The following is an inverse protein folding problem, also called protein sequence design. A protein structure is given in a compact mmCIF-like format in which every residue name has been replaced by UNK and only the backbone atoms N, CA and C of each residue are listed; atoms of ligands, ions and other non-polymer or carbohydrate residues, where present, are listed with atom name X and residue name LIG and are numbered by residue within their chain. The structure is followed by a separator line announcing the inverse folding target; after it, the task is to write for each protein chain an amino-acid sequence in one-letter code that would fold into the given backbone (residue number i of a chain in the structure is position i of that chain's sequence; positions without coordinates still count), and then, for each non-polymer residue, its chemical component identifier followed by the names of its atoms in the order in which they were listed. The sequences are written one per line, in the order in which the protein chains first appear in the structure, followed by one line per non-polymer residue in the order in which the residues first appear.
data_IF_206618554777
#
_entry.id   IF_206618554777
#
_cell.length_a   1.000
_cell.length_b   1.000
_cell.length_c   1.000
_cell.angle_alpha   90.00
_cell.angle_beta   90.00
_cell.angle_gamma   90.00
#
_symmetry.space_group_name_H-M   'P 1'
#
loop_
_entity.id
_entity.type
_entity.pdbx_description
1 polymer ?
#
# COMPACT_ATOMS: atom_id res chain seq x y z
N UNK A 1 8.59 26.72 19.01
CA UNK A 1 7.82 25.88 19.60
C UNK A 1 6.17 25.49 19.24
N UNK A 2 6.24 25.56 18.03
CA UNK A 2 5.07 24.62 17.26
C UNK A 2 4.93 23.10 16.88
N UNK A 3 6.36 23.02 16.55
CA UNK A 3 7.02 22.16 15.63
C UNK A 3 6.84 20.71 16.83
N UNK A 4 6.96 20.79 17.76
CA UNK A 4 7.30 19.52 18.86
C UNK A 4 5.59 18.93 19.32
N UNK A 5 4.65 20.01 19.47
CA UNK A 5 3.26 19.72 19.72
C UNK A 5 2.69 18.99 18.64
N UNK A 6 3.20 19.24 17.01
CA UNK A 6 2.55 18.72 15.73
C UNK A 6 2.73 17.58 15.78
N UNK A 7 4.31 17.00 15.68
CA UNK A 7 4.91 16.15 15.84
C UNK A 7 4.30 15.03 16.97
N UNK A 8 3.58 15.18 18.27
CA UNK A 8 3.50 14.33 19.21
C UNK A 8 1.83 14.28 18.79
N UNK A 9 0.99 14.97 18.40
CA UNK A 9 -0.25 14.85 17.18
C UNK A 9 -0.03 14.31 16.78
N UNK A 10 0.69 13.84 15.74
CA UNK A 10 0.71 12.82 15.00
C UNK A 10 0.92 11.98 15.18
N UNK A 11 2.49 11.71 16.21
CA UNK A 11 2.55 10.15 16.56
C UNK A 11 1.51 9.34 16.81
N UNK A 12 0.21 10.29 17.84
CA UNK A 12 -0.73 10.18 19.00
C UNK A 12 -1.68 9.26 17.81
N UNK A 13 -2.33 10.06 16.31
CA UNK A 13 -3.36 9.71 15.55
C UNK A 13 -2.26 8.30 14.98
N UNK A 14 -0.91 8.18 14.38
CA UNK A 14 -0.77 7.27 13.88
C UNK A 14 -0.52 5.97 14.76
N UNK A 15 -0.52 6.03 15.99
CA UNK A 15 -0.96 5.24 16.98
C UNK A 15 -2.24 4.39 16.91
N UNK A 16 -3.38 5.42 16.89
CA UNK A 16 -4.44 4.62 17.20
C UNK A 16 -5.29 4.88 16.00
N UNK A 17 -4.60 4.81 14.64
CA UNK A 17 -4.90 4.74 13.43
C UNK A 17 -4.47 2.97 13.00
N UNK A 18 -3.62 2.34 13.62
CA UNK A 18 -2.59 1.31 13.42
C UNK A 18 -3.36 0.03 14.61
N UNK A 19 -4.24 0.78 15.94
CA UNK A 19 -4.40 0.20 16.91
C UNK A 19 -6.09 -0.39 15.94
N UNK A 20 -6.39 0.62 15.38
CA UNK A 20 -7.92 0.57 14.87
C UNK A 20 -7.98 -0.55 13.63
N UNK A 21 -6.69 -0.25 12.71
CA UNK A 21 -6.79 -1.19 11.61
C UNK A 21 -6.60 -2.81 12.20
N UNK A 22 -5.35 -2.87 12.94
CA UNK A 22 -5.07 -3.96 13.25
C UNK A 22 -6.25 -4.61 14.12
N UNK A 23 -7.28 -4.08 15.38
CA UNK A 23 -8.43 -4.37 15.59
C UNK A 23 -9.57 -4.94 14.40
N UNK A 24 -9.59 -4.07 13.45
CA UNK A 24 -10.43 -4.47 12.00
C UNK A 24 -9.86 -5.69 11.67
N UNK A 25 -8.88 -6.09 11.17
CA UNK A 25 -8.06 -6.72 10.62
C UNK A 25 -8.19 -8.61 11.52
N UNK A 26 -7.82 -8.01 12.81
CA UNK A 26 -7.79 -9.45 13.52
C UNK A 26 -9.69 -10.09 13.52
N UNK A 27 -10.64 -8.68 13.46
CA UNK A 27 -11.83 -9.43 13.58
C UNK A 27 -12.61 -10.08 12.47
N UNK A 28 -11.73 -9.56 11.09
CA UNK A 28 -12.03 -10.10 9.91
C UNK A 28 -11.65 -11.64 9.46
N UNK A 29 -10.42 -11.65 10.44
CA UNK A 29 -9.66 -13.17 10.46
C UNK A 29 -10.49 -14.16 11.31
N UNK A 30 -11.04 -13.62 12.36
CA UNK A 30 -12.07 -14.82 13.11
C UNK A 30 -12.95 -15.27 12.62
N UNK A 31 -13.28 -15.68 11.73
CA UNK A 31 -14.21 -16.46 10.80
C UNK A 31 -13.58 -17.31 10.05
N UNK A 32 -12.20 -17.46 10.15
CA UNK A 32 -10.88 -18.15 9.49
C UNK A 32 -10.81 -19.69 9.78
N UNK A 33 -10.60 -20.98 9.01
CA UNK A 33 -9.95 -21.91 9.90
C UNK A 33 -8.55 -21.91 10.45
N UNK A 34 -8.03 -22.26 11.07
CA UNK A 34 -6.78 -22.07 11.77
C UNK A 34 -5.52 -21.83 10.59
N UNK A 35 -5.42 -22.54 9.73
CA UNK A 35 -4.61 -22.45 8.69
C UNK A 35 -4.36 -21.49 7.78
N UNK A 36 -5.13 -20.88 7.07
CA UNK A 36 -5.54 -19.40 6.00
C UNK A 36 -5.91 -19.02 7.40
N UNK A 37 -6.21 -18.55 8.11
CA UNK A 37 -6.00 -17.28 9.08
C UNK A 37 -4.44 -17.01 9.39
N UNK A 38 -3.95 -17.76 9.99
CA UNK A 38 -2.38 -17.44 10.13
C UNK A 38 -1.64 -17.49 8.71
N UNK A 39 -1.79 -18.14 8.17
CA UNK A 39 -1.04 -17.57 6.89
C UNK A 39 -1.38 -15.92 6.24
N UNK A 40 -3.14 -15.65 6.54
CA UNK A 40 -3.33 -14.31 5.90
C UNK A 40 -2.29 -13.58 7.02
N UNK A 41 -2.69 -13.79 8.22
CA UNK A 41 -2.21 -13.12 9.41
C UNK A 41 -0.55 -12.51 9.38
N UNK A 42 -0.05 -13.78 9.13
CA UNK A 42 1.52 -13.83 8.98
C UNK A 42 1.81 -12.96 8.46
N UNK A 43 1.25 -12.70 6.52
CA UNK A 43 1.82 -12.16 5.79
C UNK A 43 1.35 -10.20 5.90
N UNK A 44 0.32 -10.51 6.28
CA UNK A 44 -0.50 -8.45 7.53
C UNK A 44 0.13 -8.28 8.27
N UNK A 45 0.78 -9.04 9.06
CA UNK A 45 1.51 -8.77 9.97
C UNK A 45 3.17 -8.89 9.86
N UNK A 46 3.46 -8.81 8.96
CA UNK A 46 4.85 -9.09 8.30
C UNK A 46 5.36 -7.88 8.03
N UNK A 47 4.58 -6.61 7.83
CA UNK A 47 4.49 -5.37 7.61
C UNK A 47 4.70 -4.58 8.82
N UNK A 48 6.29 -3.93 9.19
CA UNK A 48 6.56 -3.85 10.65
C UNK A 48 5.93 -2.02 10.36
N UNK A 49 5.35 -1.56 9.49
CA UNK A 49 3.83 -0.50 9.48
C UNK A 49 3.03 -0.55 8.24
N UNK A 50 1.79 0.27 9.29
CA UNK A 50 0.81 0.02 8.45
C UNK A 50 0.65 1.34 7.25
N UNK A 51 2.19 1.34 6.07
CA UNK A 51 2.12 2.32 5.52
C UNK A 51 1.02 3.54 4.67
N UNK A 52 0.40 1.84 3.64
CA UNK A 52 -0.77 2.52 2.89
C UNK A 52 -1.90 2.87 3.79
N UNK A 53 -2.37 2.97 5.04
CA UNK A 53 -3.20 3.15 6.13
C UNK A 53 -2.69 4.41 6.28
N UNK A 54 -1.49 5.11 6.90
CA UNK A 54 -0.94 5.67 7.04
C UNK A 54 -1.07 6.92 6.09
N UNK A 55 -0.59 6.67 4.85
CA UNK A 55 -0.35 7.77 3.70
C UNK A 55 -2.16 8.10 2.90
N UNK A 56 -2.78 7.03 3.15
CA UNK A 56 -4.49 7.70 3.21
C UNK A 56 -4.50 8.42 3.94
N UNK A 57 -4.41 8.00 5.35
CA UNK A 57 -5.04 9.33 6.57
C UNK A 57 -4.26 10.54 6.64
N UNK A 58 -3.10 10.27 5.93
CA UNK A 58 -2.51 11.75 5.89
C UNK A 58 -2.55 12.37 4.64
N UNK A 59 -3.42 11.92 3.88
CA UNK A 59 -3.95 12.40 2.92
C UNK A 59 -5.24 13.11 2.72
N UNK A 60 -6.41 12.19 4.06
CA UNK A 60 -7.28 12.67 4.10
C UNK A 60 -6.96 14.22 5.40
N UNK A 61 -5.56 14.15 5.97
CA UNK A 61 -5.73 15.02 6.78
C UNK A 61 -5.04 16.51 6.45
N UNK A 62 -4.45 16.06 5.03
CA UNK A 62 -3.97 16.90 4.21
C UNK A 62 -5.19 17.79 3.60
N UNK A 63 -5.79 17.36 3.26
CA UNK A 63 -7.36 17.81 2.39
C UNK A 63 -8.12 18.50 3.41
N UNK A 64 -8.73 17.74 4.18
CA UNK A 64 -9.66 18.17 5.46
C UNK A 64 -9.46 19.63 5.61
N UNK A 65 -10.61 20.60 5.91
CA UNK A 65 -11.01 21.66 6.55
C UNK A 65 -10.31 21.72 7.79
N UNK A 66 -11.19 20.63 8.53
CA UNK A 66 -11.15 20.37 9.93
C UNK A 66 -10.77 19.00 10.36
N UNK A 67 -10.57 18.42 11.49
CA UNK A 67 -9.94 17.33 11.76
C UNK A 67 -11.47 16.25 12.15
N UNK A 68 -12.52 17.19 12.16
CA UNK A 68 -14.27 16.45 12.27
C UNK A 68 -14.62 16.15 10.84
N UNK A 69 -14.40 16.52 9.70
CA UNK A 69 -14.72 16.47 8.33
C UNK A 69 -14.80 15.25 7.80
N UNK A 70 -13.97 14.29 8.37
CA UNK A 70 -14.21 12.70 8.07
C UNK A 70 -14.19 12.14 9.01
N UNK A 71 -15.59 11.08 9.02
CA UNK A 71 -15.32 10.02 9.85
C UNK A 71 -14.41 9.23 9.72
N UNK A 72 -13.77 9.19 11.07
CA UNK A 72 -12.66 7.98 11.40
C UNK A 72 -12.61 6.50 11.12
N UNK A 73 -14.28 6.05 11.28
CA UNK A 73 -14.58 4.61 11.15
C UNK A 73 -14.02 4.80 9.15
N UNK A 74 -14.66 5.41 8.42
CA UNK A 74 -14.15 5.25 7.26
C UNK A 74 -13.18 5.32 6.78
N UNK A 75 -12.32 6.35 7.56
CA UNK A 75 -10.15 6.31 7.13
C UNK A 75 -10.03 4.92 7.56
N UNK A 76 -10.36 4.39 9.37
CA UNK A 76 -9.96 3.01 9.08
C UNK A 76 -10.89 1.92 7.69
N UNK A 77 -11.71 1.76 7.64
CA UNK A 77 -12.68 0.68 6.74
C UNK A 77 -11.16 1.07 5.54
N UNK A 78 -11.33 2.03 4.94
CA UNK A 78 -10.55 2.67 3.31
C UNK A 78 -9.13 2.31 3.71
N UNK A 79 -8.69 2.46 4.74
CA UNK A 79 -7.33 2.49 5.07
C UNK A 79 -6.79 0.70 5.45
N UNK A 80 -7.59 0.06 5.99
CA UNK A 80 -7.99 -1.62 6.04
C UNK A 80 -7.90 -2.05 4.77
N UNK A 81 -8.86 -1.87 4.02
CA UNK A 81 -9.11 -1.78 2.59
C UNK A 81 -7.67 -2.03 1.72
N UNK A 82 -6.68 -1.15 1.83
CA UNK A 82 -5.58 -1.16 1.04
C UNK A 82 -4.39 -1.89 2.02
N UNK A 83 -4.33 -2.42 3.13
CA UNK A 83 -3.83 -3.19 3.59
C UNK A 83 -3.87 -4.45 3.31
N UNK A 84 -5.22 -5.06 3.81
CA UNK A 84 -5.39 -6.28 2.37
C UNK A 84 -5.49 -6.81 1.78
N UNK A 85 -5.01 -5.44 0.38
CA UNK A 85 -4.66 -5.61 -1.01
C UNK A 85 -3.25 -5.86 -0.79
N UNK A 86 -2.69 -5.10 0.03
CA UNK A 86 -1.18 -5.39 0.38
C UNK A 86 -0.97 -6.74 0.75
N UNK A 87 -1.56 -7.24 1.74
CA UNK A 87 -1.29 -8.77 1.98
C UNK A 87 -1.57 -9.59 0.68
N UNK A 88 -2.38 -9.31 0.26
CA UNK A 88 -2.88 -10.35 -1.44
C UNK A 88 -1.62 -10.26 -2.38
N UNK A 89 -1.37 -8.93 -2.34
CA UNK A 89 -0.14 -8.87 -3.14
C UNK A 89 1.12 -9.48 -2.18
N UNK A 90 1.38 -9.41 -1.26
CA UNK A 90 2.43 -10.20 -0.92
C UNK A 90 2.83 -11.80 -0.75
N UNK A 91 1.71 -12.26 -0.86
CA UNK A 91 0.88 -13.77 -0.81
C UNK A 91 1.19 -13.79 -2.52
N UNK A 92 0.48 -13.55 -3.28
CA UNK A 92 0.55 -13.74 -4.89
C UNK A 92 2.19 -13.61 -5.16
N UNK A 93 2.70 -12.46 -5.08
CA UNK A 93 4.17 -12.52 -5.11
C UNK A 93 5.06 -13.62 -4.21
N UNK A 94 4.77 -13.89 -3.51
CA UNK A 94 5.44 -15.06 -2.55
C UNK A 94 5.63 -16.57 -3.47
N UNK A 95 3.64 -16.57 -3.92
CA UNK A 95 3.17 -17.76 -4.60
C UNK A 95 4.12 -18.16 -6.31
N UNK A 96 4.56 -16.59 -6.77
CA UNK A 96 4.76 -16.53 -8.27
C UNK A 96 6.52 -16.90 -7.88
N UNK A 97 7.59 -16.77 -7.16
CA UNK A 97 8.65 -17.07 -6.53
C UNK A 97 8.38 -18.64 -6.19
N UNK A 98 7.69 -19.31 -5.87
CA UNK A 98 7.78 -20.85 -5.60
C UNK A 98 7.52 -21.63 -6.94
N UNK A 99 6.54 -20.55 -7.49
CA UNK A 99 6.16 -21.51 -8.96
C UNK A 99 7.30 -21.50 -9.67
N UNK A 100 8.10 -20.33 -9.99
CA UNK A 100 8.85 -20.10 -11.08
C UNK A 100 10.39 -20.67 -10.21
N UNK A 101 11.05 -20.94 -9.54
CA UNK A 101 11.58 -20.94 -9.14
C UNK A 101 11.85 -22.83 -8.02
N UNK A 102 12.61 -23.57 -8.72
CA UNK A 102 12.34 -25.15 -8.35
C UNK A 102 13.17 -25.14 -6.88
N UNK A 103 14.23 -23.94 -6.59
CA UNK A 103 14.97 -24.19 -5.44
C UNK A 103 14.39 -23.38 -4.39
N UNK A 104 13.43 -23.10 -4.95
CA UNK A 104 12.15 -21.96 -3.45
C UNK A 104 11.62 -23.71 -2.34
N UNK A 105 12.26 -24.23 -2.02
CA UNK A 105 11.88 -25.46 -1.54
C UNK A 105 11.45 -24.90 0.02
N UNK A 106 12.61 -23.73 0.43
CA UNK A 106 12.31 -23.09 1.83
C UNK A 106 11.09 -22.53 2.23
N UNK A 107 10.07 -22.24 1.47
CA UNK A 107 8.74 -21.60 1.62
C UNK A 107 8.06 -22.65 2.55
N UNK A 108 7.99 -22.22 3.80
CA UNK A 108 7.07 -23.37 4.61
C UNK A 108 5.66 -23.73 4.15
N UNK A 109 5.04 -22.58 3.13
CA UNK A 109 3.97 -22.35 3.44
C UNK A 109 3.16 -23.60 2.11
N UNK A 110 2.02 -24.24 2.50
CA UNK A 110 1.74 -24.95 1.14
C UNK A 110 0.63 -23.96 0.50
N UNK A 111 0.74 -24.55 -0.75
CA UNK A 111 0.31 -23.17 -2.12
C UNK A 111 -1.40 -23.35 -1.81
N UNK A 112 -2.27 -24.27 -1.26
CA UNK A 112 -3.60 -24.40 -1.33
C UNK A 112 -4.10 -23.56 -0.91
N UNK A 113 -3.10 -23.81 0.74
CA UNK A 113 -3.37 -22.94 2.02
C UNK A 113 -3.45 -21.51 1.85
N UNK A 114 -1.78 -20.55 0.96
CA UNK A 114 -1.77 -19.82 0.21
C UNK A 114 -3.07 -19.30 -0.57
N UNK A 115 -3.49 -20.06 -1.73
CA UNK A 115 -3.67 -19.72 -2.96
C UNK A 115 -5.56 -18.92 -2.09
N UNK A 116 -6.07 -19.88 -0.66
CA UNK A 116 -7.07 -19.68 -0.01
C UNK A 116 -7.08 -18.60 1.33
N UNK A 117 -6.11 -17.99 1.35
CA UNK A 117 -5.48 -16.96 2.45
C UNK A 117 -5.46 -15.47 0.98
N UNK A 118 -4.84 -15.83 0.66
CA UNK A 118 -5.10 -14.68 -0.73
C UNK A 118 -6.34 -14.47 -1.10
N UNK A 119 -7.13 -14.88 -1.41
CA UNK A 119 -8.73 -15.18 -2.03
C UNK A 119 -9.37 -14.35 -0.82
N UNK A 120 -9.35 -15.02 0.37
CA UNK A 120 -9.98 -14.46 1.67
C UNK A 120 -9.39 -12.99 1.99
N UNK A 121 -8.14 -12.85 1.85
CA UNK A 121 -7.57 -10.99 1.79
C UNK A 121 -8.28 -9.96 0.80
N UNK A 122 -8.52 -10.85 -0.75
CA UNK A 122 -9.14 -10.02 -1.57
C UNK A 122 -10.67 -9.93 -0.99
N UNK A 123 -11.45 -10.60 -1.02
CA UNK A 123 -12.86 -10.58 -0.52
C UNK A 123 -12.46 -9.86 0.65
N UNK A 124 -12.11 -9.60 1.84
CA UNK A 124 -11.71 -8.91 3.13
C UNK A 124 -12.10 -7.36 2.87
N UNK A 125 -10.60 -7.28 1.74
CA UNK A 125 -10.89 -6.12 1.23
C UNK A 125 -11.95 -5.09 1.03
N UNK A 126 -12.82 -5.75 0.44
CA UNK A 126 -14.06 -5.25 -0.31
C UNK A 126 -15.19 -5.33 1.37
N UNK A 127 -15.26 -6.20 1.91
CA UNK A 127 -15.71 -6.11 3.13
C UNK A 127 -15.63 -4.86 3.88
N UNK A 128 -14.44 -4.47 4.06
CA UNK A 128 -14.04 -3.78 4.31
C UNK A 128 -14.15 -2.19 3.93
N UNK A 129 -13.94 -2.17 2.78
CA UNK A 129 -14.97 -0.88 2.22
C UNK A 129 -16.20 -0.74 2.33
N UNK A 130 -16.75 -1.79 2.23
CA UNK A 130 -18.55 -1.60 2.61
C UNK A 130 -18.86 -0.73 3.50
N UNK A 131 -17.91 -0.43 4.52
CA UNK A 131 -18.32 0.63 5.98
C UNK A 131 -18.19 1.49 5.54
N UNK A 132 -17.73 1.94 4.48
CA UNK A 132 -17.50 3.42 4.08
C UNK A 132 -19.22 4.12 3.63
N UNK A 133 -19.37 5.19 3.99
CA UNK A 133 -20.52 5.78 4.29
C UNK A 133 -21.22 5.87 2.55
N UNK A 134 -22.41 5.87 1.82
CA UNK A 134 -22.88 5.25 1.08
C UNK A 134 -22.56 6.42 -0.50
N UNK A 135 -22.10 7.55 0.51
CA UNK A 135 -21.66 8.83 -0.75
C UNK A 135 -20.42 9.03 -1.10
N UNK A 136 -19.78 8.26 -0.72
CA UNK A 136 -18.66 7.70 -0.98
C UNK A 136 -18.31 6.44 -1.75
N UNK A 137 -18.64 5.33 -1.35
CA UNK A 137 -18.76 4.16 -1.17
C UNK A 137 -18.47 3.45 -2.81
N UNK A 138 -19.27 3.88 -3.51
CA UNK A 138 -19.55 3.88 -5.22
C UNK A 138 -17.87 3.60 -6.22
N UNK A 139 -17.29 5.20 -5.81
CA UNK A 139 -16.15 5.64 -6.17
C UNK A 139 -15.14 5.04 -5.15
N UNK A 140 -15.42 5.02 -4.08
CA UNK A 140 -13.98 3.80 -3.17
C UNK A 140 -14.13 2.30 -3.72
N UNK A 141 -15.12 1.58 -4.58
CA UNK A 141 -15.03 0.04 -4.64
C UNK A 141 -14.90 0.68 -5.64
N UNK A 142 -14.99 1.12 -6.97
CA UNK A 142 -14.65 1.50 -8.30
C UNK A 142 -12.72 1.70 -8.13
N UNK A 143 -12.66 2.16 -7.11
CA UNK A 143 -10.78 2.22 -7.10
C UNK A 143 -10.29 1.32 -6.83
N UNK A 144 -11.07 0.57 -5.94
CA UNK A 144 -10.29 -0.56 -5.43
C UNK A 144 -10.15 -1.86 -6.35
N UNK A 145 -11.17 -1.78 -7.11
CA UNK A 145 -11.77 -2.84 -8.71
C UNK A 145 -10.56 -2.76 -9.12
N UNK A 146 -10.30 -0.98 -9.53
CA UNK A 146 -9.31 -0.87 -10.21
C UNK A 146 -7.84 -1.52 -10.01
N UNK A 147 -7.44 -1.29 -9.17
CA UNK A 147 -6.42 -1.66 -8.20
C UNK A 147 -6.43 -3.07 -8.34
N UNK A 148 -7.09 -4.00 -7.74
CA UNK A 148 -7.27 -5.37 -7.84
C UNK A 148 -6.93 -6.00 -9.10
N UNK A 149 -7.38 -5.15 -10.24
CA UNK A 149 -7.79 -6.10 -11.87
C UNK A 149 -6.00 -5.95 -12.19
N UNK A 150 -5.53 -4.22 -11.70
CA UNK A 150 -4.45 -4.08 -12.13
C UNK A 150 -2.89 -5.22 -11.39
N UNK A 151 -3.17 -5.68 -10.10
CA UNK A 151 -2.34 -6.34 -9.71
C UNK A 151 -2.37 -7.95 -10.43
N UNK A 152 -3.73 -8.09 -10.53
CA UNK A 152 -4.01 -9.71 -11.32
C UNK A 152 -3.08 -9.28 -12.90
N UNK A 153 -3.58 -8.50 -13.19
CA UNK A 153 -3.11 -8.55 -14.61
C UNK A 153 -1.46 -8.66 -14.54
N UNK A 154 -0.79 -7.93 -13.62
CA UNK A 154 0.62 -7.77 -13.22
C UNK A 154 1.23 -9.28 -13.12
N UNK A 155 0.34 -9.95 -12.00
CA UNK A 155 1.04 -11.28 -12.16
C UNK A 155 0.90 -12.47 -13.24
N UNK A 156 -0.16 -11.91 -13.83
CA UNK A 156 -0.09 -12.86 -14.95
C UNK A 156 1.23 -12.90 -16.42
N UNK A 157 1.32 -11.48 -16.16
CA UNK A 157 2.50 -10.80 -16.79
C UNK A 157 4.17 -11.32 -16.05
N UNK A 158 4.22 -11.25 -14.93
CA UNK A 158 5.16 -12.03 -13.82
C UNK A 158 4.97 -13.37 -13.93
N UNK A 159 4.21 -13.95 -14.09
CA UNK A 159 3.85 -15.63 -14.54
C UNK A 159 5.48 -16.43 -15.35
N UNK A 160 4.93 -15.70 -17.02
CA UNK A 160 5.55 -15.59 -17.86
C UNK A 160 7.04 -15.06 -17.64
N UNK A 161 7.19 -14.34 -17.49
CA UNK A 161 8.60 -14.29 -17.31
C UNK A 161 9.01 -13.15 -15.90
N UNK A 162 9.91 -13.75 -15.40
CA UNK A 162 10.09 -12.86 -13.92
C UNK A 162 11.03 -11.89 -14.10
N UNK A 163 10.46 -10.16 -13.56
CA UNK A 163 11.88 -9.67 -13.71
C UNK A 163 13.16 -9.60 -13.60
N UNK A 164 13.86 -9.58 -14.99
CA UNK A 164 15.10 -9.92 -14.65
C UNK A 164 16.57 -8.53 -15.22
N UNK A 165 15.92 -7.57 -15.15
CA UNK A 165 16.05 -5.95 -15.80
C UNK A 165 15.89 -5.11 -15.03
N UNK A 166 16.83 -3.90 -14.64
CA UNK A 166 16.41 -2.80 -14.24
C UNK A 166 15.02 -2.19 -13.96
N UNK A 167 14.78 -1.98 -15.33
CA UNK A 167 13.64 -1.75 -16.07
C UNK A 167 12.23 -2.42 -15.83
N UNK A 168 12.64 -3.83 -16.13
CA UNK A 168 11.46 -4.20 -15.45
C UNK A 168 10.94 -4.62 -13.91
N UNK A 169 12.35 -4.76 -13.58
CA UNK A 169 11.62 -4.21 -11.80
C UNK A 169 10.73 -3.32 -11.47
N UNK A 170 11.57 -1.87 -12.10
CA UNK A 170 11.18 -0.39 -12.09
C UNK A 170 9.78 -0.32 -12.47
N UNK A 171 9.17 -1.25 -13.50
CA UNK A 171 8.05 -1.17 -14.00
C UNK A 171 6.99 -2.21 -13.37
N UNK A 172 7.58 -3.42 -12.87
CA UNK A 172 6.51 -4.44 -11.76
C UNK A 172 6.42 -3.48 -10.36
N UNK A 173 7.49 -2.53 -9.62
CA UNK A 173 7.16 -2.06 -8.84
C UNK A 173 5.92 -0.80 -8.87
N UNK A 174 5.97 -0.13 -9.90
CA UNK A 174 4.74 0.60 -10.76
C UNK A 174 3.61 -0.14 -10.63
N UNK A 175 3.75 -0.95 -11.17
CA UNK A 175 1.92 -1.53 -11.40
C UNK A 175 1.76 -2.68 -10.22
N UNK A 176 2.51 -2.40 -9.19
CA UNK A 176 2.17 -3.22 -7.88
C UNK A 176 2.16 -1.93 -6.55
N UNK A 177 3.62 -2.06 -6.07
CA UNK A 177 3.56 -0.97 -5.02
C UNK A 177 3.17 0.48 -5.43
N UNK A 178 3.09 0.99 -6.25
CA UNK A 178 2.86 2.13 -7.22
C UNK A 178 1.31 2.28 -7.31
N UNK A 179 1.09 1.37 -7.69
CA UNK A 179 -0.79 1.15 -7.76
C UNK A 179 -1.39 1.08 -6.08
N UNK A 180 -0.96 0.28 -5.63
CA UNK A 180 -1.79 0.48 -4.08
C UNK A 180 -1.29 2.07 -3.53
N UNK A 181 0.03 2.80 -3.78
CA UNK A 181 0.32 3.78 -3.02
C UNK A 181 -0.76 4.82 -3.77
N UNK A 182 -0.90 4.45 -4.94
CA UNK A 182 -1.98 5.95 -5.62
C UNK A 182 -3.57 5.47 -5.26
N UNK A 183 -3.75 4.33 -4.79
CA UNK A 183 -4.84 4.06 -4.57
C UNK A 183 -5.39 4.37 -3.13
N UNK A 184 -4.21 4.33 -1.94
CA UNK A 184 -4.37 4.99 -0.89
C UNK A 184 -4.66 5.70 -0.95
N UNK A 185 -4.00 7.03 -1.62
CA UNK A 185 -3.87 8.70 -1.63
C UNK A 185 -5.32 8.55 -2.31
N UNK A 186 -5.95 8.53 -3.75
CA UNK A 186 -7.23 8.62 -4.17
C UNK A 186 -7.77 8.10 -3.38
N UNK A 187 -8.16 7.54 -2.44
CA UNK A 187 -9.07 7.27 -1.15
C UNK A 187 -8.91 7.98 -0.22
N UNK A 188 -8.15 8.27 0.09
CA UNK A 188 -8.25 9.38 1.28
C UNK A 188 -8.51 10.54 0.74
N UNK A 189 -7.98 11.01 -0.15
CA UNK A 189 -8.74 11.98 -0.98
C UNK A 189 -10.45 11.99 -1.53
N UNK A 190 -11.05 11.20 -1.69
CA UNK A 190 -12.27 10.97 -2.18
C UNK A 190 -13.11 11.11 -0.73
N UNK A 191 -12.57 10.51 0.67
CA UNK A 191 -13.06 10.55 1.80
C UNK A 191 -12.94 11.91 2.02
N UNK A 192 -12.15 12.59 1.86
CA UNK A 192 -12.41 14.34 1.94
C UNK A 192 -12.23 15.04 1.14
N UNK A 193 -13.63 14.72 -0.09
CA UNK A 193 -14.40 15.33 -0.72
C UNK A 193 -13.11 16.13 -1.78
N UNK A 194 -12.07 15.70 -2.40
CA UNK A 194 -11.06 16.20 -2.90
C UNK A 194 -11.54 16.75 -4.57
N UNK A 195 -11.24 17.66 -4.93
CA UNK A 195 -11.66 17.87 -6.91
C UNK A 195 -10.63 17.04 -7.42
N UNK A 196 -11.20 16.91 -8.93
CA UNK A 196 -10.42 15.96 -9.70
C UNK A 196 -8.90 16.48 -9.55
N UNK A 197 -8.56 17.37 -9.65
CA UNK A 197 -7.28 17.66 -10.28
C UNK A 197 -6.53 17.53 -8.85
N UNK A 198 -6.61 17.80 -7.63
CA UNK A 198 -6.53 17.44 -6.68
C UNK A 198 -6.47 15.82 -6.18
N UNK A 199 -7.12 15.32 -6.31
CA UNK A 199 -7.54 13.86 -6.45
C UNK A 199 -6.33 12.92 -7.34
N UNK A 200 -5.80 13.74 -8.70
CA UNK A 200 -4.75 12.93 -9.76
C UNK A 200 -3.38 13.24 -9.07
N UNK A 201 -3.39 14.46 -8.89
CA UNK A 201 -2.60 14.90 -8.03
C UNK A 201 -1.56 13.72 -7.00
N UNK A 202 -2.63 13.95 -6.02
CA UNK A 202 -2.44 12.92 -4.82
C UNK A 202 -2.15 11.42 -4.83
N UNK A 203 -2.89 11.55 -5.75
CA UNK A 203 -2.96 9.96 -6.34
C UNK A 203 -1.25 9.83 -7.01
N UNK A 204 -0.54 10.83 -7.48
CA UNK A 204 0.79 11.02 -8.15
C UNK A 204 1.68 10.97 -6.85
N UNK A 205 1.36 11.96 -6.27
CA UNK A 205 2.12 11.37 -4.55
C UNK A 205 2.19 10.07 -3.97
N UNK A 206 1.01 9.51 -4.16
CA UNK A 206 1.11 8.08 -3.43
C UNK A 206 1.75 7.23 -4.36
N UNK A 207 1.82 7.34 -5.52
CA UNK A 207 2.26 6.52 -6.44
C UNK A 207 3.81 6.28 -6.75
N UNK A 208 4.18 7.57 -6.81
CA UNK A 208 5.84 7.96 -6.41
C UNK A 208 6.19 7.35 -5.60
N UNK A 209 5.81 8.27 -4.28
CA UNK A 209 6.23 7.53 -2.85
C UNK A 209 6.27 6.06 -3.04
N UNK A 210 5.10 5.06 -3.09
CA UNK A 210 5.58 4.08 -3.06
C UNK A 210 6.30 2.77 -3.80
N UNK A 211 6.19 3.75 -5.05
CA UNK A 211 7.74 2.65 -6.05
C UNK A 211 9.15 3.28 -4.74
N UNK A 212 9.66 4.07 -4.88
CA UNK A 212 10.30 4.55 -4.13
C UNK A 212 10.77 3.98 -2.94
N UNK A 213 9.35 3.32 -2.01
CA UNK A 213 9.86 2.86 -0.75
C UNK A 213 9.99 1.12 -1.17
N UNK A 214 9.50 1.09 -2.45
CA UNK A 214 9.63 -0.65 -2.32
C UNK A 214 10.85 -0.80 -3.20
N UNK A 215 11.37 -0.07 -3.93
CA UNK A 215 12.97 -0.40 -4.87
C UNK A 215 13.60 -0.19 -3.81
N UNK A 216 13.75 0.85 -2.63
CA UNK A 216 14.86 0.46 -1.79
C UNK A 216 14.25 -0.50 -1.09
N UNK A 217 13.17 -0.74 -0.37
CA UNK A 217 13.30 -2.39 -0.04
C UNK A 217 13.58 -3.51 -0.63
N UNK A 218 13.22 -3.16 -2.13
CA UNK A 218 14.67 -4.70 -2.46
C UNK A 218 16.30 -4.56 -2.10
N UNK A 219 16.47 -3.00 -2.27
CA UNK A 219 17.74 -2.79 -1.89
C UNK A 219 18.41 -3.39 -0.24
N UNK A 220 17.60 -3.43 0.41
CA UNK A 220 17.63 -3.51 1.72
C UNK A 220 17.41 -5.03 2.46
N UNK A 221 16.67 -5.99 1.82
CA UNK A 221 15.79 -6.86 1.97
C UNK A 221 16.72 -8.44 1.97
N UNK A 222 17.06 -9.23 2.65
CA UNK A 222 17.44 -9.92 2.22
C UNK A 222 16.84 -11.10 0.48
N UNK A 223 18.20 -11.52 -0.55
CA UNK A 223 17.25 -11.96 -1.43
C UNK A 223 16.21 -12.85 -1.55
N UNK A 224 16.62 -13.63 -0.37
CA UNK A 224 15.47 -14.93 0.26
C UNK A 224 14.22 -14.31 0.20
N UNK A 225 13.70 -12.93 0.88
CA UNK A 225 12.58 -12.56 1.08
C UNK A 225 12.08 -11.49 0.15
N UNK A 226 12.42 -11.34 -0.56
CA UNK A 226 12.01 -10.45 -2.12
C UNK A 226 11.69 -11.62 -3.30
N UNK A 227 10.51 -11.68 -3.92
CA UNK A 227 10.16 -12.58 -4.83
C UNK A 227 11.05 -12.00 -6.11
N UNK A 228 11.20 -10.56 -6.39
CA UNK A 228 11.96 -9.62 -7.33
C UNK A 228 13.27 -9.08 -6.96
N UNK A 229 14.12 -9.79 -6.62
CA UNK A 229 15.74 -9.91 -6.30
C UNK A 229 16.16 -10.03 -7.77
N UNK A 230 16.88 -9.36 -8.76
CA UNK A 230 17.37 -10.24 -9.81
C UNK A 230 19.16 -9.96 -9.49
N UNK A 231 18.93 -11.82 -9.57
CA UNK A 231 20.77 -11.56 -9.11
C UNK A 231 21.38 -10.52 -9.85
N UNK A 232 21.01 -9.52 -11.07
CA UNK A 232 21.71 -9.09 -11.91
C UNK A 232 21.64 -7.48 -11.98
N UNK A 233 20.57 -7.38 -10.70
CA UNK A 233 20.44 -6.00 -10.71
C UNK A 233 21.58 -5.23 -9.87
N UNK A 234 22.01 -3.93 -10.32
CA UNK A 234 22.98 -3.01 -9.49
C UNK A 234 22.39 -2.20 -8.46
N UNK A 235 22.47 -2.52 -7.60
CA UNK A 235 21.66 -1.95 -6.19
C UNK A 235 21.52 -0.37 -6.17
N UNK A 236 23.00 -0.03 -6.74
CA UNK A 236 23.33 1.44 -6.66
C UNK A 236 22.30 2.08 -7.51
N UNK A 237 21.87 1.38 -8.73
CA UNK A 237 21.26 2.07 -9.91
C UNK A 237 19.68 2.00 -8.99
N UNK A 238 19.30 1.05 -8.77
CA UNK A 238 17.55 0.94 -8.10
C UNK A 238 17.73 2.01 -6.79
N UNK A 239 18.83 2.19 -5.96
CA UNK A 239 18.65 3.49 -4.83
C UNK A 239 18.76 4.54 -5.70
N UNK A 240 18.88 4.77 -6.63
CA UNK A 240 19.08 6.08 -8.21
C UNK A 240 17.54 6.18 -8.16
N UNK A 241 17.42 5.41 -8.85
CA UNK A 241 15.56 5.53 -8.87
C UNK A 241 14.51 5.70 -8.23
N UNK A 242 15.37 5.05 -6.74
CA UNK A 242 14.11 5.13 -5.89
C UNK A 242 14.23 6.63 -5.21
N UNK A 243 15.56 7.49 -5.24
CA UNK A 243 15.55 8.46 -5.31
C UNK A 243 14.79 9.82 -6.16
N UNK A 244 14.83 9.12 -7.28
CA UNK A 244 14.08 9.84 -8.72
C UNK A 244 12.82 9.88 -8.14
N UNK A 245 12.39 9.04 -8.19
CA UNK A 245 10.86 8.82 -7.52
C UNK A 245 10.60 9.33 -6.42
N UNK A 246 11.21 9.39 -5.38
CA UNK A 246 10.94 10.11 -4.62
C UNK A 246 10.76 11.74 -4.72
N UNK A 247 11.92 12.32 -5.77
CA UNK A 247 12.19 13.84 -6.32
C UNK A 247 10.84 13.92 -7.08
N UNK A 248 10.11 12.90 -7.80
CA UNK A 248 8.68 12.83 -8.25
C UNK A 248 7.74 13.12 -7.53
N UNK A 249 7.50 12.76 -6.95
CA UNK A 249 6.31 12.68 -5.16
C UNK A 249 6.55 13.78 -5.02
N UNK A 250 7.92 14.55 -4.49
CA UNK A 250 7.96 15.79 -4.17
C UNK A 250 7.25 17.03 -5.13
N UNK A 251 7.97 16.66 -6.87
CA UNK A 251 7.69 17.42 -7.46
C UNK A 251 5.88 17.52 -7.65
N UNK A 252 5.21 16.62 -7.37
CA UNK A 252 3.54 16.08 -7.07
C UNK A 252 3.19 16.94 -6.43
N UNK A 253 3.84 16.67 -5.15
CA UNK A 253 3.26 17.71 -3.83
C UNK A 253 3.30 19.17 -4.13
N UNK A 254 4.75 19.39 -4.79
CA UNK A 254 4.65 20.97 -4.82
C UNK A 254 3.62 22.05 -5.74
N UNK A 255 3.01 20.88 -6.45
CA UNK A 255 2.02 21.34 -7.77
C UNK A 255 0.43 21.24 -6.94
N UNK A 256 0.25 20.81 -5.89
CA UNK A 256 -1.09 20.94 -5.05
C UNK A 256 -1.26 22.52 -4.83
N UNK A 257 -2.75 22.46 -4.48
CA UNK A 257 -2.93 23.96 -4.44
C UNK A 257 -2.53 24.35 -2.89
N UNK A 258 -2.75 25.83 -2.73
CA UNK A 258 -2.23 26.07 -1.33
C UNK A 258 -3.10 25.59 -0.46
N UNK A 259 -5.13 24.92 -0.92
CA UNK A 259 -5.54 24.71 0.22
C UNK A 259 -5.30 23.47 0.38
N UNK A 260 -4.31 22.39 0.28
CA UNK A 260 -3.87 21.54 0.31
C UNK A 260 -2.51 21.53 1.97
N UNK A 261 -2.41 20.88 3.00
CA UNK A 261 -1.57 20.88 3.67
C UNK A 261 -0.21 19.71 3.84
N UNK A 262 0.69 20.08 2.60
CA UNK A 262 1.80 19.92 2.18
C UNK A 262 2.76 19.24 3.05
N UNK A 263 2.83 19.50 4.68
CA UNK A 263 3.69 19.02 5.72
C UNK A 263 3.56 17.63 6.00
N UNK A 264 2.03 17.54 6.22
CA UNK A 264 1.62 16.18 6.42
C UNK A 264 2.44 15.05 5.06
N UNK A 265 1.91 15.36 4.07
CA UNK A 265 2.42 14.67 3.03
C UNK A 265 3.69 14.14 2.77
N UNK A 266 4.38 15.38 3.69
CA UNK A 266 6.04 15.82 3.20
C UNK A 266 6.62 14.76 4.10
N UNK A 267 5.94 14.28 5.49
CA UNK A 267 6.27 13.75 6.31
C UNK A 267 6.74 12.35 5.57
N UNK A 268 5.58 11.94 5.15
CA UNK A 268 5.17 10.48 4.43
C UNK A 268 5.84 10.24 3.36
N UNK A 269 6.41 11.09 2.48
CA UNK A 269 7.09 10.85 1.58
C UNK A 269 8.87 10.86 2.14
N UNK A 270 8.56 11.57 3.00
CA UNK A 270 9.96 11.52 4.37
C UNK A 270 10.80 10.08 4.31
N UNK A 271 9.39 9.31 5.26
CA UNK A 271 9.31 7.81 5.93
C UNK A 271 10.03 6.54 4.54
N UNK A 272 10.30 7.43 3.23
CA UNK A 272 10.54 6.64 2.06
C UNK A 272 12.06 6.98 1.88
N UNK A 273 12.94 7.64 3.03
CA UNK A 273 14.15 7.78 3.02
C UNK A 273 14.82 6.59 3.44
#
# INVERSE_FOLDING_TARGET
MTDTTDAIDAAGRSSDLDSAVESRLRSLFAGLDESAAATAREVVEASETRWYADLLSDTVDAVAETDDAVDARSVHAAGSAVELLWGYYRLRDRLLVRLSDARAHSLTMDSTTALLAGDYLHAAAYSSISSVPSSHLGACVERLNESARGLVGTFRSAERASPRTEAEVVSYCEDTAGRLGETASVLGSLLADADEAQRRLLGRVGREASVARQLRRICESDPAATAISPPECDESRLRERAARRREDALAALRALPGSVDRSVLRASVGRTA
#
